data_IF_021107252170
#
_entry.id   IF_021107252170
#
_cell.length_a   1.000
_cell.length_b   1.000
_cell.length_c   1.000
_cell.angle_alpha   90.00
_cell.angle_beta   90.00
_cell.angle_gamma   90.00
#
_symmetry.space_group_name_H-M   'P 1'
#
loop_
_entity.id
_entity.type
_entity.pdbx_description
1 polymer ?
#
# COMPACT_ATOMS: atom_id res chain seq x y z
N UNK A 1 -5.73 7.00 10.77
CA UNK A 1 -7.22 7.11 9.86
C UNK A 1 -8.10 6.06 10.52
N UNK A 2 -9.07 6.31 11.43
CA UNK A 2 -9.96 5.57 12.15
C UNK A 2 -11.67 5.63 11.85
N UNK A 3 -12.04 6.19 11.21
CA UNK A 3 -13.34 6.64 10.92
C UNK A 3 -14.09 5.79 10.16
N UNK A 4 -13.41 4.45 9.20
CA UNK A 4 -14.12 3.39 8.91
C UNK A 4 -12.78 2.08 8.84
N UNK A 5 -13.03 1.17 9.06
CA UNK A 5 -12.08 0.02 8.94
C UNK A 5 -12.30 -0.42 7.70
N UNK A 6 -11.18 -0.63 7.10
CA UNK A 6 -11.17 -1.41 5.70
C UNK A 6 -11.35 -2.76 5.89
N UNK A 7 -11.81 -3.96 5.15
CA UNK A 7 -11.67 -5.17 5.22
C UNK A 7 -10.79 -5.62 4.15
N UNK A 8 -10.40 -5.14 3.40
CA UNK A 8 -9.33 -5.41 2.00
C UNK A 8 -9.16 -3.87 1.64
N UNK A 9 -7.50 -3.91 1.57
CA UNK A 9 -6.81 -2.30 1.14
C UNK A 9 -5.94 -3.01 -0.05
N UNK A 10 -6.23 -2.45 -1.12
CA UNK A 10 -5.25 -2.49 -2.35
C UNK A 10 -4.59 -1.25 -3.01
N UNK A 11 -3.24 -1.63 -3.00
CA UNK A 11 -2.64 0.06 -3.13
C UNK A 11 -2.02 -0.24 -4.88
N UNK A 12 -2.75 0.96 -5.66
CA UNK A 12 -2.38 0.75 -6.87
C UNK A 12 -1.18 1.99 -7.13
N UNK A 13 0.00 1.17 -8.65
CA UNK A 13 1.06 2.09 -8.57
C UNK A 13 1.05 1.77 -10.21
N UNK A 14 1.17 2.67 -11.21
CA UNK A 14 1.38 3.10 -12.95
C UNK A 14 -0.24 2.12 -13.36
N UNK A 15 -1.10 2.62 -12.67
CA UNK A 15 -2.17 1.44 -13.12
C UNK A 15 -3.05 0.21 -12.98
N UNK A 16 -1.87 -0.78 -12.12
CA UNK A 16 -1.97 -1.87 -11.65
C UNK A 16 -2.31 -2.13 -10.02
N UNK A 17 -2.41 -3.14 -9.43
CA UNK A 17 -2.50 -3.58 -8.21
C UNK A 17 -0.87 -4.01 -7.89
N UNK A 18 -0.58 -3.37 -6.80
CA UNK A 18 0.93 -3.70 -6.28
C UNK A 18 0.86 -4.11 -4.91
N UNK A 19 0.24 -3.75 -4.19
CA UNK A 19 0.18 -4.50 -3.07
C UNK A 19 -1.01 -4.81 -2.49
N UNK A 20 -1.50 -5.76 -2.00
CA UNK A 20 -2.71 -6.05 -1.30
C UNK A 20 -2.86 -6.62 0.42
N UNK A 21 -3.80 -6.45 1.21
CA UNK A 21 -3.90 -7.50 2.39
C UNK A 21 -4.74 -6.55 3.12
N UNK A 22 -4.63 -6.93 4.58
CA UNK A 22 -5.92 -6.47 5.21
C UNK A 22 -6.27 -5.16 5.84
N UNK A 23 -6.68 -4.50 7.44
CA UNK A 23 -6.53 -3.40 7.57
C UNK A 23 -4.83 -3.10 8.11
N UNK A 24 -4.42 -4.12 8.64
CA UNK A 24 -2.81 -3.93 9.02
C UNK A 24 -1.66 -3.30 7.75
N UNK A 25 -2.37 -3.41 6.53
CA UNK A 25 -1.21 -2.85 5.58
C UNK A 25 -1.55 -0.98 5.83
N UNK A 26 -2.63 -0.86 6.08
CA UNK A 26 -2.61 1.02 6.64
C UNK A 26 -1.68 1.48 7.29
N UNK A 27 -2.01 0.63 8.48
CA UNK A 27 -1.06 0.89 9.96
C UNK A 27 0.31 0.92 9.36
N UNK A 28 1.17 -0.39 8.48
CA UNK A 28 2.25 0.01 7.70
C UNK A 28 2.55 0.68 6.84
N UNK A 29 1.37 1.43 6.33
CA UNK A 29 1.50 2.39 5.45
C UNK A 29 1.79 4.25 6.47
N UNK A 30 0.91 4.10 7.21
CA UNK A 30 1.09 4.91 8.24
C UNK A 30 2.13 4.99 8.99
N UNK A 31 2.94 4.02 9.15
CA UNK A 31 4.61 3.78 9.70
C UNK A 31 5.52 3.89 8.79
N UNK A 32 6.17 3.65 7.58
CA UNK A 32 6.70 4.01 6.78
C UNK A 32 6.64 4.50 5.86
N UNK A 33 5.17 4.94 5.41
CA UNK A 33 4.96 5.72 4.01
C UNK A 33 5.05 4.83 2.65
N UNK A 34 5.15 5.25 1.73
CA UNK A 34 4.18 4.50 0.57
C UNK A 34 6.09 3.82 -0.19
N UNK A 35 7.10 4.74 0.28
CA UNK A 35 8.46 4.91 -0.24
C UNK A 35 9.07 2.88 -0.83
N UNK A 36 8.50 2.29 0.36
CA UNK A 36 9.27 0.88 0.29
C UNK A 36 8.10 -0.32 -0.52
N UNK A 37 6.96 0.93 -1.19
CA UNK A 37 6.54 -0.49 -2.15
C UNK A 37 6.84 0.05 -3.51
N UNK A 38 7.20 1.36 -3.92
CA UNK A 38 7.77 1.98 -5.45
C UNK A 38 9.39 1.42 -5.41
N UNK A 39 9.75 1.42 -4.07
CA UNK A 39 11.62 1.41 -4.55
C UNK A 39 11.81 0.10 -4.84
N UNK A 40 11.31 -1.10 -5.41
CA UNK A 40 11.33 -2.59 -5.75
C UNK A 40 10.33 -2.11 -7.30
N UNK A 41 9.92 -1.38 -7.60
CA UNK A 41 8.99 -1.45 -8.93
C UNK A 41 9.73 -0.35 -9.94
N UNK A 42 10.03 0.90 -8.95
CA UNK A 42 11.08 1.58 -10.29
C UNK A 42 12.12 1.08 -10.42
N UNK A 43 12.54 0.21 -10.39
CA UNK A 43 14.01 -0.57 -10.44
C UNK A 43 13.80 -1.32 -11.73
N UNK A 44 12.56 -1.56 -12.57
CA UNK A 44 12.11 -2.51 -13.53
C UNK A 44 11.58 -1.89 -14.73
N UNK A 45 11.93 -0.40 -14.67
CA UNK A 45 11.71 0.37 -15.96
C UNK A 45 12.77 0.81 -16.19
#
# INVERSE_FOLDING_TARGET
LHLVQPSHVHVMYQGRIVKEGGPELVDELEAKGYGWITAGLDQAA
#
